data_IF_974908652978
#
_entry.id   IF_974908652978
#
_cell.length_a   1.000
_cell.length_b   1.000
_cell.length_c   1.000
_cell.angle_alpha   90.00
_cell.angle_beta   90.00
_cell.angle_gamma   90.00
#
_symmetry.space_group_name_H-M   'P 1'
#
loop_
_entity.id
_entity.type
_entity.pdbx_description
1 polymer ?
#
# COMPACT_ATOMS: atom_id res chain seq x y z
N UNK A 1 -2.63 -18.00 -0.57
CA UNK A 1 -1.76 -17.04 -1.58
C UNK A 1 -2.94 -15.89 -1.78
N UNK A 2 -4.28 -16.15 -2.00
CA UNK A 2 -5.48 -15.00 -2.18
C UNK A 2 -5.33 -13.74 -0.95
N UNK A 3 -5.67 -14.78 0.29
CA UNK A 3 -5.57 -13.90 1.63
C UNK A 3 -4.44 -13.04 2.03
N UNK A 4 -3.35 -13.56 1.28
CA UNK A 4 -2.29 -12.09 1.65
C UNK A 4 -2.29 -10.92 0.83
N UNK A 5 -2.33 -10.93 -0.54
CA UNK A 5 -3.14 -9.50 -1.09
C UNK A 5 -3.80 -9.06 -0.40
N UNK A 6 -4.89 -9.79 -0.29
CA UNK A 6 -6.15 -8.83 0.24
C UNK A 6 -5.41 -7.80 1.90
N UNK A 7 -4.97 -8.38 2.82
CA UNK A 7 -4.55 -8.56 3.94
C UNK A 7 -3.44 -7.08 3.88
N UNK A 8 -2.32 -7.08 2.71
CA UNK A 8 -1.48 -6.26 2.16
C UNK A 8 -2.63 -5.17 2.00
N UNK A 9 -3.27 -5.23 1.07
CA UNK A 9 -3.87 -4.10 0.80
C UNK A 9 -5.17 -3.52 1.82
N UNK A 10 -5.47 -4.13 2.47
CA UNK A 10 -6.24 -3.21 3.71
C UNK A 10 -5.55 -2.23 4.28
N UNK A 11 -4.25 -3.53 4.62
CA UNK A 11 -2.97 -2.62 5.62
C UNK A 11 -2.23 -1.24 4.86
N UNK A 12 -2.33 -1.28 3.56
CA UNK A 12 -1.61 -0.15 2.95
C UNK A 12 -2.92 1.40 3.27
N UNK A 13 -4.19 0.67 2.04
CA UNK A 13 -4.86 1.74 2.43
C UNK A 13 -5.49 2.07 3.88
N UNK A 14 -5.58 1.64 4.83
CA UNK A 14 -5.43 1.50 6.90
C UNK A 14 -4.94 2.50 6.96
N UNK A 15 -3.34 2.54 6.51
CA UNK A 15 -2.42 3.03 6.93
C UNK A 15 -1.71 4.39 5.77
N UNK A 16 -2.40 4.77 5.60
CA UNK A 16 -2.29 5.61 4.27
C UNK A 16 -3.73 6.82 5.00
N UNK A 17 -4.91 6.06 5.66
CA UNK A 17 -6.19 6.37 5.65
C UNK A 17 -5.68 7.24 6.95
N UNK A 18 -5.07 6.64 7.53
CA UNK A 18 -4.57 7.29 9.13
C UNK A 18 -3.74 8.39 9.37
N UNK A 19 -3.45 8.71 7.53
CA UNK A 19 -2.37 9.73 7.93
C UNK A 19 -3.17 11.08 7.21
N UNK A 20 -2.54 12.70 7.16
CA UNK A 20 -2.65 13.53 6.33
C UNK A 20 -2.89 13.07 4.80
N UNK A 21 -3.66 13.80 3.90
CA UNK A 21 -3.52 13.42 2.88
C UNK A 21 -2.40 13.52 1.76
N UNK A 22 -1.39 14.20 1.99
CA UNK A 22 -0.39 14.59 1.33
C UNK A 22 1.00 13.95 2.22
N UNK A 23 1.12 13.06 3.29
CA UNK A 23 1.95 12.36 3.91
C UNK A 23 1.85 11.27 3.42
N UNK A 24 3.07 9.84 3.17
CA UNK A 24 3.67 8.83 3.21
C UNK A 24 4.06 7.82 3.53
N UNK A 25 3.90 6.70 3.15
CA UNK A 25 4.40 5.41 3.74
C UNK A 25 5.57 4.82 3.62
N UNK A 26 6.26 3.68 3.78
CA UNK A 26 7.14 2.94 2.93
C UNK A 26 6.68 1.64 3.12
N UNK A 27 6.77 0.43 1.95
CA UNK A 27 6.29 -1.01 2.13
C UNK A 27 6.92 -1.85 3.69
N UNK A 28 8.13 -1.00 4.00
CA UNK A 28 8.44 -2.31 5.15
C UNK A 28 7.59 -1.54 6.59
N UNK A 29 6.84 -0.53 6.50
CA UNK A 29 6.03 -0.14 7.56
C UNK A 29 4.17 -0.95 7.17
N UNK A 30 4.08 -1.61 5.82
CA UNK A 30 2.88 -2.61 6.04
C UNK A 30 3.10 -3.57 6.23
N UNK A 31 4.59 -4.39 6.29
CA UNK A 31 5.12 -5.73 6.39
C UNK A 31 4.99 -5.48 7.85
N UNK A 32 5.59 -4.59 8.58
CA UNK A 32 5.81 -4.93 10.29
C UNK A 32 4.37 -4.72 11.16
N UNK A 33 3.49 -3.93 9.75
CA UNK A 33 2.39 -3.67 10.79
C UNK A 33 1.05 -5.65 10.21
N UNK A 34 1.72 -6.33 9.41
CA UNK A 34 1.30 -7.78 9.24
C UNK A 34 1.76 -8.36 9.75
N UNK A 35 3.22 -8.44 9.89
CA UNK A 35 3.70 -9.60 10.18
C UNK A 35 4.74 -9.40 11.87
N UNK A 36 4.39 -8.12 12.32
CA UNK A 36 5.11 -7.26 14.12
C UNK A 36 6.33 -7.23 13.46
N UNK A 37 7.33 -7.42 14.66
CA UNK A 37 8.63 -6.88 14.92
C UNK A 37 9.29 -8.63 14.27
N UNK A 38 8.65 -9.26 13.78
CA UNK A 38 9.54 -10.72 13.77
C UNK A 38 10.66 -10.59 12.54
N UNK A 39 11.46 -10.90 12.39
CA UNK A 39 12.51 -11.27 11.17
C UNK A 39 11.91 -11.34 9.77
N UNK A 40 10.70 -11.95 9.65
CA UNK A 40 10.25 -12.79 8.50
C UNK A 40 9.52 -11.72 7.65
N UNK A 41 9.14 -10.45 8.42
CA UNK A 41 8.13 -9.42 7.85
C UNK A 41 9.32 -8.99 6.29
N UNK A 42 10.75 -9.23 6.07
CA UNK A 42 11.07 -9.09 4.78
C UNK A 42 10.79 -9.79 3.64
N UNK A 43 10.34 -11.28 3.88
CA UNK A 43 10.08 -11.80 3.21
C UNK A 43 8.23 -11.51 2.14
N UNK A 44 7.79 -10.25 2.50
CA UNK A 44 6.22 -10.37 1.98
C UNK A 44 6.83 -9.22 1.03
N UNK A 45 8.10 -8.31 0.78
CA UNK A 45 8.29 -6.96 0.15
C UNK A 45 7.82 -7.80 -1.55
N UNK A 46 8.08 -8.37 -1.95
CA UNK A 46 7.72 -8.90 -2.76
C UNK A 46 6.01 -8.79 -3.52
N UNK A 47 5.36 -9.45 -2.54
CA UNK A 47 3.54 -8.79 -2.39
C UNK A 47 3.74 -7.84 -2.19
N UNK A 48 4.02 -6.90 -0.84
CA UNK A 48 3.76 -5.80 -1.60
C UNK A 48 3.91 -5.04 -1.92
N UNK A 49 4.88 -5.35 -3.29
CA UNK A 49 5.50 -4.27 -4.12
C UNK A 49 4.27 -4.54 -5.30
N UNK A 50 3.76 -6.10 -5.76
CA UNK A 50 3.18 -6.68 -6.26
C UNK A 50 1.65 -5.54 -6.04
N UNK A 51 1.37 -5.84 -4.90
CA UNK A 51 -0.43 -5.35 -4.61
C UNK A 51 0.15 -3.50 -4.74
N UNK A 52 1.23 -2.59 -4.28
CA UNK A 52 0.70 -1.31 -4.77
C UNK A 52 1.48 -1.14 -6.13
N UNK A 53 1.95 -2.03 -7.02
CA UNK A 53 2.26 -1.74 -8.29
C UNK A 53 0.28 -1.72 -8.79
N UNK A 54 -0.45 -2.82 -8.25
CA UNK A 54 -1.67 -2.65 -9.02
C UNK A 54 -2.53 -1.69 -8.81
N UNK A 55 -2.43 -0.96 -7.11
CA UNK A 55 -3.23 0.57 -6.96
C UNK A 55 -2.71 1.34 -7.40
N UNK A 56 -1.39 1.74 -7.94
CA UNK A 56 -1.01 2.61 -8.46
C UNK A 56 -1.83 2.80 -10.42
N UNK A 57 -1.47 1.65 -10.27
CA UNK A 57 -2.43 1.26 -11.93
C UNK A 57 -3.89 1.73 -12.08
N UNK A 58 -4.38 1.33 -10.96
CA UNK A 58 -5.42 2.11 -10.88
C UNK A 58 -5.98 3.45 -10.08
N UNK A 59 -4.57 4.11 -9.77
CA UNK A 59 -4.42 5.89 -9.14
C UNK A 59 -4.93 5.63 -7.82
N UNK A 60 -5.33 4.62 -7.85
CA UNK A 60 -5.25 4.61 -6.07
C UNK A 60 -4.26 4.95 -4.61
N UNK A 61 -3.33 4.87 -5.04
CA UNK A 61 -2.16 5.15 -4.29
C UNK A 61 -0.98 5.91 -5.66
N UNK A 62 -0.27 6.62 -5.32
CA UNK A 62 0.62 7.02 -5.92
C UNK A 62 2.14 6.53 -5.38
N UNK A 63 2.94 6.27 -6.05
CA UNK A 63 4.53 5.83 -5.93
C UNK A 63 5.60 6.81 -6.11
N UNK A 64 6.48 7.29 -5.34
CA UNK A 64 7.38 8.14 -5.37
C UNK A 64 8.79 7.06 -4.76
N UNK A 65 9.67 7.54 -5.47
CA UNK A 65 11.32 7.75 -5.48
C UNK A 65 12.09 8.83 -5.66
N UNK A 66 12.57 9.28 -4.06
CA UNK A 66 13.47 10.67 -4.07
C UNK A 66 12.91 11.63 -4.61
N UNK A 67 11.43 12.17 -4.26
CA UNK A 67 10.18 12.89 -4.27
C UNK A 67 9.71 12.76 -5.62
N UNK A 68 9.73 11.46 -6.79
CA UNK A 68 9.53 11.97 -7.95
C UNK A 68 8.94 10.21 -8.15
N UNK A 69 7.38 10.77 -8.93
CA UNK A 69 6.76 9.52 -9.03
C UNK A 69 7.21 8.59 -10.12
N UNK A 70 7.13 7.47 -9.76
CA UNK A 70 7.82 6.37 -10.20
C UNK A 70 7.17 5.04 -10.45
N UNK A 71 6.91 4.35 -11.44
CA UNK A 71 6.63 2.94 -11.31
C UNK A 71 7.47 1.82 -10.01
N UNK A 72 6.53 1.63 -9.59
CA UNK A 72 7.57 0.80 -8.57
C UNK A 72 7.97 -0.94 -9.17
N UNK A 73 7.46 -0.96 -10.32
CA UNK A 73 7.69 -2.60 -10.70
C UNK A 73 8.92 -2.47 -11.15
N UNK A 74 9.40 -1.06 -11.64
CA UNK A 74 10.81 -1.25 -12.17
C UNK A 74 11.45 -0.06 -11.47
N UNK A 75 11.32 0.48 -10.27
CA UNK A 75 11.94 1.08 -8.84
C UNK A 75 12.66 -0.19 -8.02
N UNK A 76 13.92 0.18 -8.04
CA UNK A 76 15.13 -0.45 -7.60
C UNK A 76 15.29 0.74 -5.97
N UNK A 77 15.33 -0.01 -4.80
CA UNK A 77 15.10 0.31 -3.73
C UNK A 77 14.62 1.38 -2.76
N UNK A 78 14.09 1.77 -1.82
CA UNK A 78 13.24 2.75 -1.40
C UNK A 78 12.68 3.83 -1.62
N UNK A 79 11.07 2.98 -1.70
CA UNK A 79 10.12 3.99 -2.05
C UNK A 79 9.17 4.60 -1.04
N UNK A 80 7.95 5.63 -1.76
CA UNK A 80 6.99 5.82 -0.94
C UNK A 80 5.50 5.92 -1.31
N UNK A 81 5.34 5.65 -0.92
CA UNK A 81 3.42 5.06 -1.13
C UNK A 81 2.39 6.12 -0.92
N UNK A 82 1.70 7.25 -1.47
CA UNK A 82 1.11 8.45 -1.11
C UNK A 82 -0.14 7.90 -1.83
N UNK A 83 -1.53 8.78 -0.76
CA UNK A 83 -2.96 8.58 -1.47
C UNK A 83 -2.79 9.20 -3.19
N UNK A 84 -3.77 8.46 -4.25
CA UNK A 84 -3.67 9.15 -5.46
C UNK A 84 -4.80 9.64 -5.32
N UNK A 85 -5.11 9.99 -6.72
CA UNK A 85 -6.75 10.81 -6.86
C UNK A 85 -7.53 9.67 -6.68
N UNK A 86 -7.93 8.31 -6.71
CA UNK A 86 -9.05 7.28 -6.52
C UNK A 86 -9.28 6.91 -5.25
N UNK A 87 -7.93 7.41 -4.51
CA UNK A 87 -7.60 7.12 -2.72
C UNK A 87 -9.32 7.41 -2.34
N UNK A 88 -9.95 7.77 -2.27
CA UNK A 88 -11.61 8.37 -1.33
C UNK A 88 -12.29 7.55 -1.58
N UNK A 89 -12.55 7.34 -3.11
CA UNK A 89 -13.27 6.22 -3.63
C UNK A 89 -13.28 4.99 -3.53
N UNK A 90 -11.82 4.56 -3.49
CA UNK A 90 -12.04 3.19 -3.38
C UNK A 90 -11.65 3.08 -2.07
N UNK A 91 -11.54 3.75 -0.79
CA UNK A 91 -11.45 3.27 0.40
C UNK A 91 -13.25 3.63 1.05
N UNK A 92 -13.54 4.65 0.43
CA UNK A 92 -14.62 4.55 0.99
C UNK A 92 -16.09 2.80 0.29
N UNK A 93 -16.09 2.51 -0.88
CA UNK A 93 -15.99 1.80 -1.76
C UNK A 93 -15.44 0.07 -0.62
N UNK A 94 -14.03 0.28 -0.50
CA UNK A 94 -13.58 -0.76 0.50
C UNK A 94 -14.40 -1.02 1.70
N UNK A 95 -14.44 0.16 2.63
CA UNK A 95 -15.34 0.34 4.01
C UNK A 95 -16.80 -0.19 3.88
N UNK A 96 -17.59 0.56 2.42
CA UNK A 96 -18.57 0.08 2.11
C UNK A 96 -18.59 -1.78 2.31
N UNK A 97 -18.08 -2.60 1.84
CA UNK A 97 -17.60 -3.84 1.28
C UNK A 97 -17.28 -4.53 2.77
N UNK A 98 -16.63 -3.92 3.67
CA UNK A 98 -16.35 -4.53 4.92
C UNK A 98 -17.42 -4.28 5.89
N UNK A 99 -18.30 -3.27 5.95
CA UNK A 99 -19.34 -2.82 7.23
C UNK A 99 -20.36 -3.25 6.54
N UNK A 100 -20.54 -3.99 5.17
CA UNK A 100 -21.74 -5.03 4.88
C UNK A 100 -21.91 -6.20 5.37
N UNK A 101 -20.50 -6.59 6.02
CA UNK A 101 -20.77 -8.23 6.49
C UNK A 101 -20.44 -8.27 7.92
#
# INVERSE_FOLDING_TARGET
>A
MMHLCESIEHTLLRLLAARAGDASICPSEVARTLDGDSETWRGLMPSIRIVAARLAQSEVIEVTQRGHAVDIAQAHGPVRLKRGKGFDEAYAEGLAVIAGR
#
